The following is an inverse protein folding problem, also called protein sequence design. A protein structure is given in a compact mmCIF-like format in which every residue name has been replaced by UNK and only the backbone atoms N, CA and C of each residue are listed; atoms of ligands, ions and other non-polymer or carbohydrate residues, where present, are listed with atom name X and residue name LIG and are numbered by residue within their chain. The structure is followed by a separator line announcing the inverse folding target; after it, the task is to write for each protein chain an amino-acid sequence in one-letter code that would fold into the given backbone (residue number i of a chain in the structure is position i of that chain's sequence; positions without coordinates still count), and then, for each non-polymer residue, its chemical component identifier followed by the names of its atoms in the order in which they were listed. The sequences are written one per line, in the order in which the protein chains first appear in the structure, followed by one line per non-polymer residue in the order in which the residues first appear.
data_IF_738404328011
#
_entry.id   IF_738404328011
#
_cell.length_a   1.000
_cell.length_b   1.000
_cell.length_c   1.000
_cell.angle_alpha   90.00
_cell.angle_beta   90.00
_cell.angle_gamma   90.00
#
_symmetry.space_group_name_H-M   'P 1'
#
loop_
_entity.id
_entity.type
_entity.pdbx_description
1 polymer ?
2 polymer ?
3 water ?
#
# COMPACT_ATOMS: atom_id res chain seq x y z
N UNK A 1 -4.37 13.03 -13.13
CA UNK A 1 -4.58 12.45 -14.43
C UNK A 1 -3.41 11.48 -14.55
N UNK A 2 -3.68 10.28 -15.07
CA UNK A 2 -2.69 9.22 -15.25
C UNK A 2 -1.36 9.53 -15.92
N UNK A 3 -1.42 10.27 -17.02
CA UNK A 3 -0.26 10.63 -17.81
C UNK A 3 0.90 11.21 -17.01
N UNK A 4 0.62 12.19 -16.14
CA UNK A 4 1.66 12.87 -15.36
C UNK A 4 2.38 11.97 -14.36
N UNK A 5 1.70 10.95 -13.84
CA UNK A 5 2.29 10.04 -12.88
C UNK A 5 3.21 9.04 -13.60
N UNK A 6 2.88 8.67 -14.82
CA UNK A 6 3.57 7.63 -15.53
C UNK A 6 4.98 8.12 -15.86
N UNK A 7 6.01 7.34 -15.53
CA UNK A 7 7.39 7.68 -15.83
C UNK A 7 8.41 7.00 -14.90
N UNK A 8 9.65 7.52 -14.99
CA UNK A 8 10.73 7.13 -14.10
C UNK A 8 10.90 8.25 -13.04
N UNK A 9 11.04 7.88 -11.76
CA UNK A 9 11.10 8.78 -10.64
C UNK A 9 12.24 8.39 -9.72
N UNK A 10 12.78 9.27 -8.86
CA UNK A 10 13.87 8.91 -7.94
C UNK A 10 13.72 9.60 -6.61
N UNK A 11 14.23 9.02 -5.55
CA UNK A 11 14.12 9.64 -4.25
C UNK A 11 15.48 10.11 -3.78
N UNK A 12 15.48 10.76 -2.60
CA UNK A 12 16.70 11.31 -2.01
C UNK A 12 17.81 10.27 -1.72
N UNK A 13 17.52 8.98 -1.50
CA UNK A 13 18.57 8.00 -1.25
C UNK A 13 19.09 7.34 -2.54
N UNK A 14 18.49 7.65 -3.71
CA UNK A 14 18.90 7.08 -4.99
C UNK A 14 18.16 5.84 -5.47
N UNK A 15 17.03 5.44 -4.90
CA UNK A 15 16.23 4.34 -5.39
C UNK A 15 15.43 4.80 -6.62
N UNK A 16 15.08 3.85 -7.49
CA UNK A 16 14.38 4.02 -8.76
C UNK A 16 13.00 3.39 -8.70
N UNK A 17 11.98 4.07 -9.18
CA UNK A 17 10.63 3.50 -9.24
C UNK A 17 10.17 3.72 -10.69
N UNK A 18 9.64 2.70 -11.43
CA UNK A 18 9.13 2.88 -12.80
C UNK A 18 7.65 2.62 -12.71
N UNK A 19 6.72 3.42 -13.19
CA UNK A 19 5.30 3.18 -12.93
C UNK A 19 4.45 3.52 -14.15
N UNK A 20 3.35 2.79 -14.43
CA UNK A 20 2.42 3.08 -15.50
C UNK A 20 1.07 3.28 -14.79
N UNK A 21 0.38 4.40 -15.04
CA UNK A 21 -0.94 4.63 -14.49
C UNK A 21 -2.02 4.20 -15.51
N UNK A 22 -2.85 3.19 -15.21
CA UNK A 22 -3.89 2.71 -16.12
C UNK A 22 -5.18 3.56 -15.96
N UNK A 23 -6.08 3.62 -16.94
CA UNK A 23 -7.20 4.56 -16.86
C UNK A 23 -8.32 4.27 -15.84
N UNK A 24 -8.32 3.08 -15.27
CA UNK A 24 -9.27 2.67 -14.26
C UNK A 24 -8.73 2.95 -12.82
N UNK A 25 -7.59 3.61 -12.60
CA UNK A 25 -7.08 3.73 -11.24
C UNK A 25 -5.92 2.79 -10.87
N UNK A 26 -5.38 1.92 -11.76
CA UNK A 26 -4.32 0.97 -11.38
C UNK A 26 -2.89 1.46 -11.58
N UNK A 27 -1.98 1.00 -10.70
CA UNK A 27 -0.56 1.31 -10.81
C UNK A 27 0.20 -0.02 -10.83
N UNK A 28 1.22 -0.18 -11.68
CA UNK A 28 2.06 -1.38 -11.83
C UNK A 28 3.40 -0.87 -12.28
N UNK A 29 4.46 -1.60 -11.95
CA UNK A 29 5.80 -1.23 -12.38
C UNK A 29 6.81 -2.02 -11.55
N UNK A 30 8.01 -1.49 -11.41
CA UNK A 30 9.08 -2.12 -10.64
C UNK A 30 9.84 -1.10 -9.79
N UNK A 31 10.41 -1.60 -8.68
CA UNK A 31 11.17 -0.80 -7.72
C UNK A 31 12.62 -1.27 -7.61
N UNK A 32 13.64 -0.40 -7.63
CA UNK A 32 15.04 -0.80 -7.51
C UNK A 32 15.83 0.08 -6.54
N UNK A 33 16.78 -0.41 -5.75
CA UNK A 33 17.65 0.44 -4.91
C UNK A 33 18.83 1.01 -5.76
N UNK A 34 19.65 1.96 -5.28
CA UNK A 34 20.71 2.64 -6.04
C UNK A 34 21.90 1.85 -6.54
N UNK A 35 22.00 0.60 -6.10
CA UNK A 35 23.02 -0.30 -6.62
C UNK A 35 22.69 -0.49 -8.11
N UNK A 36 21.40 -0.34 -8.42
CA UNK A 36 20.93 -0.44 -9.77
C UNK A 36 20.92 -1.90 -10.11
N UNK A 37 21.05 -2.16 -11.42
CA UNK A 37 21.12 -3.51 -11.94
C UNK A 37 19.82 -4.28 -11.71
N UNK A 38 19.70 -5.38 -12.45
CA UNK A 38 18.56 -6.26 -12.40
C UNK A 38 18.15 -6.58 -10.98
N UNK A 39 18.98 -7.09 -10.07
CA UNK A 39 18.34 -7.49 -8.84
C UNK A 39 18.50 -7.00 -7.43
N UNK A 40 17.80 -5.94 -7.74
CA UNK A 40 17.25 -5.05 -6.77
C UNK A 40 15.91 -4.70 -7.42
N UNK A 41 15.49 -5.34 -8.54
CA UNK A 41 14.19 -5.04 -9.14
C UNK A 41 13.11 -5.88 -8.53
N UNK A 42 12.05 -5.27 -8.00
CA UNK A 42 10.97 -5.98 -7.36
C UNK A 42 9.61 -5.51 -7.94
N UNK A 43 8.55 -6.30 -7.99
CA UNK A 43 7.25 -5.92 -8.56
C UNK A 43 6.54 -5.04 -7.56
N UNK A 44 5.87 -3.99 -8.06
CA UNK A 44 4.99 -3.14 -7.25
C UNK A 44 3.57 -3.12 -7.86
N UNK A 45 2.55 -2.99 -7.02
CA UNK A 45 1.17 -2.84 -7.45
C UNK A 45 0.57 -1.70 -6.58
N UNK A 46 -0.37 -0.92 -7.11
CA UNK A 46 -0.94 0.19 -6.33
C UNK A 46 -2.19 0.75 -7.01
N UNK A 47 -2.77 1.87 -6.50
CA UNK A 47 -4.03 2.52 -6.95
C UNK A 47 -3.87 4.04 -6.71
N UNK A 48 -4.56 4.83 -7.50
CA UNK A 48 -4.50 6.28 -7.41
C UNK A 48 -5.89 6.85 -7.69
N UNK A 49 -6.14 8.14 -7.38
CA UNK A 49 -7.42 8.79 -7.68
C UNK A 49 -7.39 9.18 -9.17
N UNK A 50 -8.14 8.45 -10.00
CA UNK A 50 -8.17 8.77 -11.44
C UNK A 50 -9.00 10.00 -11.79
N UNK A 51 -9.83 10.55 -10.88
CA UNK A 51 -10.58 11.81 -11.03
C UNK A 51 -10.26 12.80 -9.90
N UNK A 52 -9.08 13.44 -9.89
CA UNK A 52 -8.64 14.36 -8.84
C UNK A 52 -9.50 15.65 -8.77
N UNK A 53 -9.53 16.30 -7.59
CA UNK A 53 -10.26 17.56 -7.40
C UNK A 53 -9.47 18.58 -8.20
N UNK A 54 -10.07 19.64 -8.72
CA UNK A 54 -9.33 20.64 -9.49
C UNK A 54 -8.43 21.42 -8.51
N UNK A 55 -8.61 22.73 -8.26
CA UNK A 55 -7.85 23.48 -7.25
C UNK A 55 -6.35 23.31 -7.49
N UNK A 56 -5.50 23.46 -6.49
CA UNK A 56 -4.10 23.09 -6.64
C UNK A 56 -3.89 21.93 -5.67
N UNK A 57 -4.91 21.07 -5.59
CA UNK A 57 -4.90 19.92 -4.72
C UNK A 57 -4.02 18.82 -5.30
N UNK A 58 -3.33 18.01 -4.52
CA UNK A 58 -2.58 16.89 -5.10
C UNK A 58 -3.50 15.69 -5.40
N UNK A 59 -2.91 14.65 -6.00
CA UNK A 59 -3.64 13.42 -6.32
C UNK A 59 -3.19 12.36 -5.33
N UNK A 60 -4.08 11.81 -4.54
CA UNK A 60 -3.77 10.81 -3.56
C UNK A 60 -3.44 9.41 -4.19
N UNK A 61 -2.41 8.71 -3.75
CA UNK A 61 -2.04 7.44 -4.33
C UNK A 61 -1.35 6.60 -3.32
N UNK A 62 -1.16 5.31 -3.52
CA UNK A 62 -0.42 4.45 -2.61
C UNK A 62 0.03 3.18 -3.34
N UNK A 63 1.05 2.44 -2.87
CA UNK A 63 1.49 1.22 -3.51
C UNK A 63 2.25 0.33 -2.52
N UNK A 64 2.39 -0.98 -2.81
CA UNK A 64 3.08 -1.99 -2.01
C UNK A 64 4.23 -2.63 -2.82
N UNK A 65 5.34 -2.95 -2.15
CA UNK A 65 6.39 -3.84 -2.67
C UNK A 65 6.61 -4.95 -1.62
N UNK A 66 6.62 -6.26 -1.95
CA UNK A 66 6.98 -7.35 -1.02
C UNK A 66 8.39 -7.68 -1.50
N UNK A 67 9.35 -7.69 -0.56
CA UNK A 67 10.75 -7.82 -0.85
C UNK A 67 11.20 -9.28 -1.06
N UNK A 68 10.62 -9.87 -2.10
CA UNK A 68 10.97 -11.19 -2.59
C UNK A 68 11.05 -11.10 -4.13
N UNK A 69 12.21 -11.46 -4.73
CA UNK A 69 12.28 -11.68 -6.18
C UNK A 69 12.96 -13.04 -6.51
N UNK A 70 13.45 -13.28 -7.72
CA UNK A 70 14.05 -14.56 -8.00
C UNK A 70 15.43 -14.74 -7.40
N UNK A 71 16.06 -13.75 -6.75
CA UNK A 71 17.42 -13.82 -6.28
C UNK A 71 17.49 -13.67 -4.76
N UNK A 72 16.53 -12.97 -4.14
CA UNK A 72 16.53 -12.64 -2.72
C UNK A 72 15.13 -12.65 -2.07
N UNK A 73 15.06 -12.90 -0.77
CA UNK A 73 13.81 -12.78 -0.02
C UNK A 73 14.09 -12.17 1.36
N UNK A 74 13.77 -10.87 1.52
CA UNK A 74 13.87 -10.20 2.82
C UNK A 74 12.74 -10.48 3.81
N UNK A 75 11.68 -11.25 3.49
CA UNK A 75 10.57 -11.52 4.40
C UNK A 75 9.92 -10.24 4.99
N UNK A 76 9.58 -9.29 4.13
CA UNK A 76 9.06 -7.99 4.51
C UNK A 76 8.35 -7.27 3.36
N UNK A 77 7.44 -6.34 3.69
CA UNK A 77 6.68 -5.57 2.72
C UNK A 77 6.66 -4.09 3.13
N UNK A 78 6.90 -3.16 2.19
CA UNK A 78 6.77 -1.73 2.43
C UNK A 78 5.54 -1.14 1.76
N UNK A 79 4.72 -0.27 2.43
CA UNK A 79 3.63 0.44 1.74
C UNK A 79 3.96 1.94 1.72
N UNK A 80 3.82 2.71 0.64
CA UNK A 80 4.06 4.14 0.62
C UNK A 80 2.70 4.77 0.46
N UNK A 81 2.28 5.82 1.19
CA UNK A 81 0.99 6.46 1.03
C UNK A 81 1.29 7.97 0.87
N UNK A 82 0.82 8.70 -0.16
CA UNK A 82 1.15 10.12 -0.30
C UNK A 82 0.40 10.83 -1.43
N UNK A 83 0.91 11.94 -1.94
CA UNK A 83 0.22 12.64 -3.00
C UNK A 83 1.18 13.20 -4.02
N UNK A 84 0.66 13.16 -5.25
CA UNK A 84 1.32 13.63 -6.45
C UNK A 84 0.92 15.09 -6.60
N UNK A 85 1.94 15.95 -6.75
CA UNK A 85 1.75 17.38 -6.87
C UNK A 85 2.47 17.63 -8.19
N UNK A 86 1.68 17.90 -9.23
CA UNK A 86 2.26 18.10 -10.54
C UNK A 86 2.53 19.58 -10.78
N UNK A 87 3.40 19.87 -11.73
CA UNK A 87 3.76 21.22 -12.10
C UNK A 87 4.95 21.07 -13.01
N UNK A 88 5.86 22.07 -13.00
CA UNK A 88 7.10 21.97 -13.76
C UNK A 88 7.93 20.89 -13.05
N UNK A 89 8.18 21.11 -11.74
CA UNK A 89 8.88 20.15 -10.94
C UNK A 89 7.78 19.29 -10.33
N UNK A 90 7.49 18.16 -10.98
CA UNK A 90 6.48 17.23 -10.51
C UNK A 90 7.03 16.48 -9.29
N UNK A 91 6.30 16.22 -8.21
CA UNK A 91 6.86 15.57 -7.03
C UNK A 91 5.88 14.58 -6.49
N UNK A 92 6.33 13.44 -5.95
CA UNK A 92 5.44 12.60 -5.15
C UNK A 92 6.02 12.63 -3.72
N UNK A 93 5.21 13.12 -2.78
CA UNK A 93 5.66 13.20 -1.38
C UNK A 93 4.94 12.09 -0.63
N UNK A 94 5.69 11.24 0.10
CA UNK A 94 5.10 10.10 0.80
C UNK A 94 5.53 9.91 2.26
N UNK A 95 4.78 9.05 2.96
CA UNK A 95 5.23 8.51 4.23
C UNK A 95 5.11 7.02 4.01
N UNK A 96 5.97 6.20 4.60
CA UNK A 96 5.98 4.76 4.38
C UNK A 96 6.03 3.94 5.67
N UNK A 97 5.48 2.71 5.63
CA UNK A 97 5.65 1.76 6.72
C UNK A 97 6.36 0.49 6.24
N UNK A 98 7.42 -0.05 6.85
CA UNK A 98 8.08 -1.31 6.43
C UNK A 98 7.72 -2.41 7.45
N UNK A 99 6.82 -3.40 7.25
CA UNK A 99 6.68 -4.49 8.25
C UNK A 99 7.50 -5.80 7.97
N UNK A 100 8.19 -6.40 8.94
CA UNK A 100 8.95 -7.63 8.80
C UNK A 100 8.16 -8.79 9.37
N UNK A 101 8.29 -10.05 8.90
CA UNK A 101 7.55 -11.15 9.54
C UNK A 101 8.28 -11.45 10.84
N UNK A 102 7.64 -11.54 12.02
CA UNK A 102 8.31 -11.85 13.30
C UNK A 102 7.55 -12.91 14.08
N UNK A 103 8.16 -13.43 15.16
CA UNK A 103 7.47 -14.37 16.03
C UNK A 103 6.45 -13.57 16.87
N UNK A 104 5.49 -14.17 17.60
CA UNK A 104 4.50 -13.40 18.38
C UNK A 104 5.17 -12.51 19.44
N UNK A 105 6.18 -13.08 20.08
CA UNK A 105 7.00 -12.38 21.03
C UNK A 105 7.68 -11.10 20.51
N UNK A 106 8.12 -10.99 19.24
CA UNK A 106 8.76 -9.78 18.79
C UNK A 106 7.93 -8.86 17.94
N UNK A 107 6.63 -9.10 17.97
CA UNK A 107 5.70 -8.34 17.15
C UNK A 107 5.71 -6.87 17.46
N UNK A 108 5.94 -6.45 18.72
CA UNK A 108 5.84 -5.03 19.10
C UNK A 108 6.88 -4.19 18.38
N UNK A 109 8.02 -4.74 17.92
CA UNK A 109 8.99 -3.98 17.14
C UNK A 109 9.11 -4.42 15.67
N UNK A 110 7.99 -4.82 15.03
CA UNK A 110 8.01 -5.28 13.64
C UNK A 110 8.00 -4.18 12.57
N UNK A 111 7.43 -3.00 12.84
CA UNK A 111 7.28 -1.96 11.85
C UNK A 111 8.11 -0.68 12.00
N UNK A 112 8.74 -0.26 10.90
CA UNK A 112 9.48 0.97 10.77
C UNK A 112 8.63 2.01 10.03
N UNK A 113 8.84 3.31 10.25
CA UNK A 113 8.11 4.43 9.62
C UNK A 113 9.14 5.44 9.14
N UNK A 114 8.80 6.16 8.09
CA UNK A 114 9.72 7.12 7.51
C UNK A 114 9.05 7.89 6.38
N UNK A 115 9.79 8.62 5.56
CA UNK A 115 9.15 9.42 4.54
C UNK A 115 10.15 9.61 3.40
N UNK A 116 9.62 9.74 2.18
CA UNK A 116 10.38 9.82 0.92
C UNK A 116 9.86 10.87 -0.07
N UNK A 117 10.75 11.56 -0.78
CA UNK A 117 10.32 12.51 -1.81
C UNK A 117 10.88 12.06 -3.15
N UNK A 118 10.01 11.87 -4.14
CA UNK A 118 10.38 11.46 -5.48
C UNK A 118 10.34 12.62 -6.49
N UNK A 119 11.41 12.76 -7.28
CA UNK A 119 11.50 13.76 -8.37
C UNK A 119 11.41 12.99 -9.68
N UNK A 120 10.63 13.48 -10.66
CA UNK A 120 10.43 12.79 -11.92
C UNK A 120 11.53 13.11 -12.93
N UNK A 121 11.92 12.12 -13.73
CA UNK A 121 12.97 12.32 -14.73
C UNK A 121 12.69 12.03 -16.20
N UNK A 122 11.69 11.17 -16.48
CA UNK A 122 11.30 10.68 -17.81
C UNK A 122 9.86 10.19 -17.65
N UNK A 123 8.99 10.20 -18.68
CA UNK A 123 7.90 9.24 -18.81
C UNK A 123 8.32 7.83 -19.26
N UNK B 1 -1.08 -20.15 7.51
CA UNK B 1 -0.06 -20.68 6.64
C UNK B 1 -0.44 -20.16 5.27
N UNK B 2 0.51 -19.78 4.40
CA UNK B 2 0.30 -19.20 3.06
C UNK B 2 -1.12 -18.93 2.56
N UNK B 3 -1.74 -19.86 1.81
CA UNK B 3 -3.05 -19.67 1.23
C UNK B 3 -4.21 -19.44 2.18
N UNK B 4 -4.03 -19.59 3.50
CA UNK B 4 -5.07 -19.32 4.49
C UNK B 4 -5.50 -17.85 4.45
N UNK B 5 -4.72 -17.00 3.77
CA UNK B 5 -5.06 -15.60 3.54
C UNK B 5 -6.26 -15.46 2.62
N UNK B 6 -6.48 -16.38 1.68
CA UNK B 6 -7.66 -16.29 0.84
C UNK B 6 -8.89 -16.56 1.73
N UNK B 7 -9.91 -15.68 1.61
CA UNK B 7 -11.11 -15.77 2.42
C UNK B 7 -11.76 -14.40 2.61
N UNK B 8 -12.73 -14.38 3.56
CA UNK B 8 -13.40 -13.16 4.07
C UNK B 8 -13.00 -12.79 5.51
N UNK B 9 -12.56 -11.53 5.66
CA UNK B 9 -12.05 -10.98 6.93
C UNK B 9 -12.82 -9.71 7.33
N UNK B 10 -12.95 -9.54 8.65
CA UNK B 10 -13.69 -8.45 9.30
C UNK B 10 -12.79 -7.66 10.27
N UNK B 11 -12.76 -6.32 10.32
CA UNK B 11 -11.93 -5.69 11.34
C UNK B 11 -12.82 -5.41 12.54
N UNK B 12 -12.26 -4.81 13.59
CA UNK B 12 -12.97 -4.47 14.82
C UNK B 12 -14.09 -3.42 14.74
N UNK B 13 -14.33 -2.78 13.59
CA UNK B 13 -15.40 -1.80 13.42
C UNK B 13 -16.43 -2.29 12.39
N UNK B 14 -16.40 -3.57 11.96
CA UNK B 14 -17.37 -4.11 11.01
C UNK B 14 -17.07 -3.91 9.52
N UNK B 15 -15.89 -3.43 9.11
CA UNK B 15 -15.53 -3.35 7.71
C UNK B 15 -15.19 -4.77 7.25
N UNK B 16 -15.47 -5.09 5.96
CA UNK B 16 -15.21 -6.40 5.38
C UNK B 16 -14.17 -6.28 4.27
N UNK B 17 -13.27 -7.28 4.23
CA UNK B 17 -12.15 -7.40 3.31
C UNK B 17 -12.19 -8.85 2.71
N UNK B 18 -12.46 -8.98 1.40
CA UNK B 18 -12.48 -10.27 0.69
C UNK B 18 -11.23 -10.30 -0.23
N UNK B 19 -10.38 -11.30 -0.06
CA UNK B 19 -9.15 -11.47 -0.82
C UNK B 19 -8.87 -12.86 -1.41
N UNK B 20 -8.24 -12.76 -2.58
CA UNK B 20 -7.62 -13.87 -3.33
C UNK B 20 -6.09 -13.65 -3.27
N UNK B 21 -5.35 -14.64 -2.82
CA UNK B 21 -3.89 -14.60 -2.84
C UNK B 21 -3.34 -15.46 -4.00
N UNK B 22 -2.63 -14.94 -5.00
CA UNK B 22 -2.06 -15.72 -6.10
C UNK B 22 -0.80 -16.46 -5.66
N UNK B 23 -0.41 -17.55 -6.30
CA UNK B 23 0.74 -18.38 -5.87
C UNK B 23 2.07 -17.64 -5.84
N UNK B 24 2.21 -16.64 -6.71
CA UNK B 24 3.43 -15.88 -6.85
C UNK B 24 3.55 -14.53 -6.10
N UNK B 25 2.62 -14.29 -5.19
CA UNK B 25 2.66 -13.07 -4.40
C UNK B 25 1.63 -11.97 -4.65
N UNK B 26 0.58 -12.14 -5.42
CA UNK B 26 -0.33 -11.03 -5.65
C UNK B 26 -1.49 -11.15 -4.74
N UNK B 27 -2.08 -10.01 -4.39
CA UNK B 27 -3.26 -9.97 -3.48
C UNK B 27 -4.33 -9.19 -4.25
N UNK B 28 -5.55 -9.69 -4.41
CA UNK B 28 -6.57 -8.98 -5.19
C UNK B 28 -7.91 -9.13 -4.48
N UNK B 29 -8.80 -8.14 -4.51
CA UNK B 29 -10.11 -8.34 -3.94
C UNK B 29 -10.88 -7.03 -3.78
N UNK B 30 -11.82 -7.03 -2.84
CA UNK B 30 -12.66 -5.85 -2.57
C UNK B 30 -12.72 -5.53 -1.05
N UNK B 31 -12.93 -4.24 -0.69
CA UNK B 31 -13.11 -3.78 0.69
C UNK B 31 -14.43 -3.02 0.78
N UNK B 32 -15.24 -3.24 1.79
CA UNK B 32 -16.39 -2.40 2.00
C UNK B 32 -16.56 -2.08 3.49
N UNK B 33 -17.05 -0.86 3.79
CA UNK B 33 -17.33 -0.38 5.16
C UNK B 33 -18.52 -1.09 5.86
N UNK B 34 -18.84 -0.75 7.12
CA UNK B 34 -20.04 -1.29 7.76
C UNK B 34 -21.29 -0.70 7.08
N UNK B 35 -22.51 -0.77 7.61
CA UNK B 35 -23.76 -0.38 6.95
C UNK B 35 -24.02 -1.41 5.82
N UNK B 36 -23.03 -2.04 5.20
CA UNK B 36 -23.20 -3.21 4.34
C UNK B 36 -23.71 -2.97 2.93
N UNK B 37 -24.32 -1.82 2.65
CA UNK B 37 -24.86 -1.52 1.34
C UNK B 37 -23.90 -1.81 0.21
N UNK B 38 -24.45 -2.35 -0.87
CA UNK B 38 -23.67 -2.80 -2.00
C UNK B 38 -22.79 -1.81 -2.75
N UNK B 39 -22.49 -0.62 -2.22
CA UNK B 39 -21.39 0.15 -2.73
C UNK B 39 -20.78 1.21 -1.83
N UNK B 40 -20.42 0.50 -0.79
CA UNK B 40 -19.41 0.93 0.11
C UNK B 40 -18.24 0.03 -0.38
N UNK B 41 -18.27 -0.65 -1.56
CA UNK B 41 -17.16 -1.49 -2.01
C UNK B 41 -16.27 -0.76 -2.97
N UNK B 42 -15.00 -1.08 -2.78
CA UNK B 42 -13.90 -0.46 -3.49
C UNK B 42 -12.91 -1.59 -3.77
N UNK B 43 -12.13 -1.43 -4.85
CA UNK B 43 -11.09 -2.35 -5.31
C UNK B 43 -9.78 -2.22 -4.49
N UNK B 44 -9.13 -3.35 -4.19
CA UNK B 44 -7.81 -3.33 -3.57
C UNK B 44 -6.83 -4.18 -4.39
N UNK B 45 -5.56 -3.82 -4.35
CA UNK B 45 -4.53 -4.62 -4.94
C UNK B 45 -3.38 -4.55 -3.92
N UNK B 46 -2.53 -5.59 -3.85
CA UNK B 46 -1.46 -5.66 -2.87
C UNK B 46 -0.44 -6.76 -3.23
N UNK B 47 0.50 -7.04 -2.32
CA UNK B 47 1.55 -8.06 -2.47
C UNK B 47 1.78 -8.69 -1.10
N UNK B 48 2.30 -9.92 -1.03
CA UNK B 48 2.64 -10.63 0.21
C UNK B 48 3.86 -11.53 -0.01
N UNK B 49 4.49 -12.07 1.04
CA UNK B 49 5.64 -12.95 0.88
C UNK B 49 5.12 -14.36 0.57
N UNK B 50 5.31 -14.86 -0.67
CA UNK B 50 4.84 -16.21 -1.06
C UNK B 50 5.76 -17.36 -0.67
N UNK B 51 6.91 -17.07 -0.06
CA UNK B 51 7.79 -18.12 0.46
C UNK B 51 8.28 -17.71 1.85
N UNK B 52 7.41 -17.71 2.88
CA UNK B 52 7.75 -17.23 4.22
C UNK B 52 8.73 -18.12 4.96
N UNK B 53 9.30 -17.64 6.07
CA UNK B 53 10.28 -18.39 6.83
C UNK B 53 9.67 -19.53 7.63
N UNK B 54 10.51 -20.53 7.91
CA UNK B 54 10.16 -21.76 8.61
C UNK B 54 10.25 -21.79 10.13
N UNK B 55 10.61 -20.67 10.73
CA UNK B 55 10.53 -20.55 12.18
C UNK B 55 9.07 -20.13 12.37
N UNK B 56 8.53 -19.98 13.58
CA UNK B 56 7.13 -19.57 13.71
C UNK B 56 6.85 -18.11 13.32
N UNK B 57 7.52 -17.47 12.34
CA UNK B 57 7.24 -16.10 11.96
C UNK B 57 5.97 -15.94 11.14
N UNK B 58 5.36 -14.75 11.21
CA UNK B 58 4.20 -14.43 10.38
C UNK B 58 4.59 -14.15 8.93
N UNK B 59 3.57 -14.01 8.07
CA UNK B 59 3.75 -13.70 6.67
C UNK B 59 3.59 -12.21 6.38
N UNK B 60 4.62 -11.46 5.99
CA UNK B 60 4.50 -10.04 5.72
C UNK B 60 3.63 -9.79 4.48
N UNK B 61 2.78 -8.75 4.55
CA UNK B 61 1.86 -8.35 3.49
C UNK B 61 1.49 -6.86 3.52
N UNK B 62 0.80 -6.36 2.49
CA UNK B 62 0.32 -5.01 2.40
C UNK B 62 -0.63 -4.83 1.22
N UNK B 63 -1.49 -3.81 1.21
CA UNK B 63 -2.42 -3.46 0.13
C UNK B 63 -2.85 -1.97 0.12
N UNK B 64 -3.46 -1.48 -0.97
CA UNK B 64 -3.89 -0.10 -1.10
C UNK B 64 -5.36 -0.10 -1.53
N UNK B 65 -6.14 0.95 -1.15
CA UNK B 65 -7.52 1.20 -1.57
C UNK B 65 -7.52 2.70 -1.85
N UNK B 66 -7.79 3.13 -3.09
CA UNK B 66 -8.06 4.50 -3.41
C UNK B 66 -9.57 4.58 -3.21
N UNK B 67 -10.05 5.66 -2.61
CA UNK B 67 -11.43 5.72 -2.17
C UNK B 67 -12.38 6.37 -3.17
N UNK B 68 -12.46 5.68 -4.31
CA UNK B 68 -13.26 6.09 -5.46
C UNK B 68 -13.87 4.84 -6.04
N UNK B 69 -15.14 4.92 -6.40
CA UNK B 69 -15.86 3.83 -7.07
C UNK B 69 -16.90 4.51 -7.99
N UNK B 70 -18.03 3.94 -8.39
CA UNK B 70 -18.95 4.69 -9.26
C UNK B 70 -19.90 5.69 -8.65
N UNK B 71 -19.89 5.76 -7.32
CA UNK B 71 -20.80 6.62 -6.56
C UNK B 71 -20.07 7.77 -5.86
N UNK B 72 -18.95 7.46 -5.20
CA UNK B 72 -18.25 8.41 -4.37
C UNK B 72 -16.78 8.54 -4.72
N UNK B 73 -16.19 9.71 -4.41
CA UNK B 73 -14.77 9.92 -4.56
C UNK B 73 -14.30 10.81 -3.43
N UNK B 74 -13.71 10.21 -2.40
CA UNK B 74 -13.26 10.94 -1.23
C UNK B 74 -11.85 11.49 -1.39
N UNK B 75 -11.27 11.58 -2.59
CA UNK B 75 -9.93 12.12 -2.85
C UNK B 75 -8.84 11.85 -1.79
N UNK B 76 -8.74 10.52 -1.52
CA UNK B 76 -7.84 9.92 -0.55
C UNK B 76 -7.48 8.44 -0.82
N UNK B 77 -6.51 7.84 -0.13
CA UNK B 77 -6.08 6.46 -0.32
C UNK B 77 -5.49 5.89 0.97
N UNK B 78 -5.76 4.64 1.37
CA UNK B 78 -5.19 4.06 2.59
C UNK B 78 -4.27 2.88 2.25
N UNK B 79 -3.14 2.71 2.93
CA UNK B 79 -2.29 1.54 2.77
C UNK B 79 -2.22 0.88 4.13
N UNK B 80 -2.28 -0.46 4.16
CA UNK B 80 -2.20 -1.26 5.38
C UNK B 80 -0.94 -2.11 5.22
N UNK B 81 -0.07 -2.23 6.23
CA UNK B 81 1.21 -2.91 6.16
C UNK B 81 1.18 -3.78 7.41
N UNK B 82 1.51 -5.07 7.36
CA UNK B 82 1.30 -5.90 8.54
C UNK B 82 1.72 -7.34 8.35
N UNK B 83 1.10 -8.27 9.10
CA UNK B 83 1.44 -9.66 8.94
C UNK B 83 0.36 -10.64 9.40
N UNK B 84 0.28 -11.72 8.64
CA UNK B 84 -0.67 -12.81 8.82
C UNK B 84 -0.07 -13.92 9.69
N UNK B 85 -0.92 -14.38 10.59
CA UNK B 85 -0.64 -15.47 11.53
C UNK B 85 -1.79 -16.47 11.47
N UNK B 86 -1.43 -17.71 11.21
CA UNK B 86 -2.44 -18.74 11.12
C UNK B 86 -2.48 -19.52 12.41
N UNK B 87 -3.33 -20.50 12.41
CA UNK B 87 -3.51 -21.34 13.58
C UNK B 87 -4.99 -21.54 13.65
N UNK B 88 -5.51 -22.09 14.74
CA UNK B 88 -6.96 -22.24 14.87
C UNK B 88 -7.60 -20.83 14.90
N UNK B 89 -6.98 -19.80 15.50
CA UNK B 89 -7.52 -18.45 15.39
C UNK B 89 -6.60 -17.59 14.51
N UNK B 90 -6.85 -17.61 13.20
CA UNK B 90 -6.02 -16.84 12.30
C UNK B 90 -6.35 -15.35 12.39
N UNK B 91 -5.36 -14.49 12.17
CA UNK B 91 -5.61 -13.05 12.14
C UNK B 91 -4.52 -12.34 11.40
N UNK B 92 -4.85 -11.14 10.97
CA UNK B 92 -3.92 -10.24 10.28
C UNK B 92 -3.75 -8.98 11.13
N UNK B 93 -2.58 -8.67 11.61
CA UNK B 93 -2.40 -7.48 12.45
C UNK B 93 -1.81 -6.38 11.59
N UNK B 94 -2.46 -5.20 11.52
CA UNK B 94 -1.91 -4.09 10.72
C UNK B 94 -1.79 -2.69 11.33
N UNK B 95 -1.06 -1.81 10.66
CA UNK B 95 -1.15 -0.39 10.94
C UNK B 95 -1.36 0.31 9.57
N UNK B 96 -1.99 1.47 9.46
CA UNK B 96 -2.35 2.06 8.19
C UNK B 96 -2.02 3.57 8.10
N UNK B 97 -1.92 4.12 6.90
CA UNK B 97 -1.73 5.53 6.66
C UNK B 97 -2.85 5.96 5.71
N UNK B 98 -3.65 7.02 6.02
CA UNK B 98 -4.71 7.53 5.16
C UNK B 98 -4.21 8.91 4.71
N UNK B 99 -3.88 9.11 3.43
CA UNK B 99 -3.50 10.43 2.90
C UNK B 99 -4.66 11.02 2.06
N UNK B 100 -4.95 12.31 2.24
CA UNK B 100 -5.95 13.03 1.46
C UNK B 100 -5.27 14.00 0.50
N UNK B 101 -5.81 14.23 -0.70
CA UNK B 101 -5.20 15.18 -1.62
C UNK B 101 -5.41 16.60 -1.11
N UNK B 102 -4.40 17.34 -0.69
CA UNK B 102 -4.62 18.69 -0.13
C UNK B 102 -3.98 19.78 -0.96
N UNK B 103 -4.29 21.07 -0.72
CA UNK B 103 -3.49 22.16 -1.28
C UNK B 103 -2.16 22.22 -0.51
N UNK B 104 -1.08 22.81 -1.03
CA UNK B 104 0.20 22.92 -0.32
C UNK B 104 0.18 23.42 1.13
N UNK B 105 -0.64 24.44 1.41
CA UNK B 105 -0.83 25.01 2.73
C UNK B 105 -1.27 24.03 3.80
N UNK B 106 -2.10 23.08 3.38
CA UNK B 106 -2.57 22.10 4.32
C UNK B 106 -1.81 20.80 4.24
N UNK B 107 -0.73 20.74 3.45
CA UNK B 107 0.02 19.50 3.32
C UNK B 107 0.48 18.95 4.66
N UNK B 108 0.88 19.76 5.67
CA UNK B 108 1.36 19.23 6.96
C UNK B 108 0.32 18.39 7.72
N UNK B 109 -0.96 18.60 7.49
CA UNK B 109 -2.00 17.87 8.19
C UNK B 109 -2.72 16.92 7.19
N UNK B 110 -2.03 16.42 6.17
CA UNK B 110 -2.62 15.50 5.19
C UNK B 110 -2.81 14.02 5.61
N UNK B 111 -2.04 13.44 6.52
CA UNK B 111 -2.04 12.00 6.77
C UNK B 111 -2.48 11.51 8.16
N UNK B 112 -3.42 10.59 8.29
CA UNK B 112 -3.83 10.02 9.57
C UNK B 112 -3.16 8.65 9.76
N UNK B 113 -2.81 8.17 10.97
CA UNK B 113 -2.25 6.85 11.23
C UNK B 113 -3.16 6.09 12.19
N UNK B 114 -3.30 4.76 12.11
CA UNK B 114 -4.13 3.95 12.98
C UNK B 114 -3.74 2.47 12.93
N UNK B 115 -4.52 1.55 13.50
CA UNK B 115 -4.21 0.11 13.52
C UNK B 115 -5.50 -0.73 13.45
N UNK B 116 -5.53 -1.87 12.76
CA UNK B 116 -6.71 -2.74 12.60
C UNK B 116 -6.29 -4.19 12.77
N UNK B 117 -7.18 -4.98 13.32
CA UNK B 117 -6.91 -6.41 13.48
C UNK B 117 -8.08 -7.06 12.79
N UNK B 118 -7.77 -7.85 11.76
CA UNK B 118 -8.80 -8.58 11.04
C UNK B 118 -8.90 -10.05 11.47
N UNK B 119 -10.11 -10.60 11.62
CA UNK B 119 -10.26 -12.02 11.87
C UNK B 119 -11.40 -12.50 10.95
N UNK B 120 -11.60 -13.81 10.90
CA UNK B 120 -12.63 -14.43 10.08
C UNK B 120 -13.95 -14.55 10.80
N UNK B 121 -14.08 -13.93 11.96
CA UNK B 121 -15.26 -13.95 12.81
C UNK B 121 -15.84 -12.53 12.73
N UNK C 2 20.86 -5.48 6.57
CA UNK C 2 20.70 -4.48 5.55
C UNK C 2 19.29 -4.76 5.02
N UNK C 3 18.62 -3.78 4.43
CA UNK C 3 17.33 -4.05 3.81
C UNK C 3 17.40 -3.53 2.37
N UNK C 4 16.82 -4.25 1.37
CA UNK C 4 16.75 -3.81 -0.02
C UNK C 4 15.92 -2.56 -0.32
N UNK C 5 15.22 -1.97 0.66
CA UNK C 5 14.50 -0.75 0.38
C UNK C 5 15.51 0.32 0.02
N UNK C 6 16.52 0.53 0.85
CA UNK C 6 17.47 1.61 0.61
C UNK C 6 18.88 1.09 0.72
N UNK C 7 19.82 2.01 0.60
CA UNK C 7 21.24 1.73 0.67
C UNK C 7 21.78 2.37 1.96
N UNK D 1 -14.35 15.71 9.56
CA UNK D 1 -13.59 15.07 8.50
C UNK D 1 -14.67 14.12 7.99
N UNK D 2 -14.66 12.83 8.35
CA UNK D 2 -15.57 11.75 7.90
C UNK D 2 -15.04 11.22 6.57
N UNK D 3 -15.24 9.91 6.46
CA UNK D 3 -14.62 9.11 5.42
C UNK D 3 -15.33 7.76 5.18
N UNK D 4 -15.09 6.99 4.06
CA UNK D 4 -15.65 5.64 3.83
C UNK D 4 -14.97 4.44 4.47
N UNK D 5 -13.76 4.64 4.96
CA UNK D 5 -12.98 3.57 5.55
C UNK D 5 -13.65 2.83 6.71
N UNK D 6 -14.43 3.54 7.55
CA UNK D 6 -15.07 2.90 8.69
C UNK D 6 -16.39 3.57 8.95
N UNK D 7 -17.28 2.64 9.30
CA UNK D 7 -18.70 2.74 9.66
C UNK D 7 -19.54 3.74 8.86
#
# INVERSE_FOLDING_TARGET
AEAGITGTWYNQLGSTFIVTAGADGALTGTYESAVGNAESRYVLTGRYDSAPATDGSGTALGWTVAWKNNYRNAHSATTWSGQYVGGAEARINTQWLLTSGTTEANAWKSTLVGHDTFTKVKP
AEAGITGTWYNQLGSTFIVTAGADGALTGTYESAVGNAESRYVLTGRYDSAPATDGSGTALGWTVAWKNNYRNAHSATTWSGQYVGGAEARINTQWLLTSGTTEANAWKSTLVGHDTFTKVKP
FSHPQNT
FSHPQNT
#
